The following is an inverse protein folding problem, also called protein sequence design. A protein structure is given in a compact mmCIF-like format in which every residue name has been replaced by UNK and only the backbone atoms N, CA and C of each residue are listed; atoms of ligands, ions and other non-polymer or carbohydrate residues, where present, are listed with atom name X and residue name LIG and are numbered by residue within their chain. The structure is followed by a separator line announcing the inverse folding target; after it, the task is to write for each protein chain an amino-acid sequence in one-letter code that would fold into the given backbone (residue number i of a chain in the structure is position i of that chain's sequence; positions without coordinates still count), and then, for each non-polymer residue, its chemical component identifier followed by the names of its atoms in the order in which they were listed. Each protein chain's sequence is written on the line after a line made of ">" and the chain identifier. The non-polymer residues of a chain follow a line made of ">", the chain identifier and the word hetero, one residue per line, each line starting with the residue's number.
data_IF_858104294636
#
_entry.id   IF_858104294636
#
_cell.length_a   1.000
_cell.length_b   1.000
_cell.length_c   1.000
_cell.angle_alpha   90.00
_cell.angle_beta   90.00
_cell.angle_gamma   90.00
#
_symmetry.space_group_name_H-M   'P 1'
#
loop_
_entity.id
_entity.type
_entity.pdbx_description
1 polymer ?
#
# COMPACT_ATOMS: atom_id res chain seq x y z
N UNK A 1 -17.00 -36.57 5.50
CA UNK A 1 -17.47 -38.24 5.08
C UNK A 1 -18.26 -38.60 3.98
N UNK A 2 -17.65 -39.78 3.41
CA UNK A 2 -18.30 -40.04 1.77
C UNK A 2 -19.03 -41.36 1.98
N UNK A 3 -20.28 -41.61 1.89
CA UNK A 3 -21.11 -42.96 1.57
C UNK A 3 -20.58 -43.83 0.69
N UNK A 4 -21.16 -44.84 0.98
CA UNK A 4 -20.36 -46.37 0.10
C UNK A 4 -19.90 -46.39 -1.06
N UNK A 5 -20.64 -45.19 -2.13
CA UNK A 5 -20.66 -44.66 -3.27
C UNK A 5 -19.90 -43.77 -3.48
N UNK A 6 -19.00 -43.48 -2.47
CA UNK A 6 -17.85 -42.34 -2.41
C UNK A 6 -18.58 -41.07 -2.72
N UNK A 7 -20.09 -40.65 -2.73
CA UNK A 7 -20.59 -39.15 -2.44
C UNK A 7 -20.30 -38.53 -1.16
N UNK A 8 -19.78 -37.56 -1.00
CA UNK A 8 -19.86 -36.43 -0.03
C UNK A 8 -21.03 -36.60 0.71
N UNK A 9 -21.21 -36.89 1.71
CA UNK A 9 -22.04 -36.50 2.62
C UNK A 9 -22.28 -35.98 3.39
N UNK A 10 -21.38 -35.23 3.98
CA UNK A 10 -20.84 -34.51 4.87
C UNK A 10 -20.03 -33.97 4.85
N UNK A 11 -19.84 -32.27 4.85
CA UNK A 11 -18.06 -31.83 5.28
C UNK A 11 -18.31 -30.77 6.79
N UNK A 12 -17.06 -31.10 7.54
CA UNK A 12 -17.07 -30.29 8.52
C UNK A 12 -16.22 -29.09 8.37
N UNK A 13 -16.68 -27.83 8.65
CA UNK A 13 -15.58 -26.55 8.60
C UNK A 13 -15.63 -26.37 9.94
N UNK A 14 -14.13 -26.37 10.68
CA UNK A 14 -13.74 -25.42 11.63
C UNK A 14 -12.61 -24.82 11.56
N UNK A 15 -12.41 -23.87 12.69
CA UNK A 15 -11.06 -23.20 12.98
C UNK A 15 -10.47 -23.89 13.45
N UNK A 16 -9.25 -24.06 12.86
CA UNK A 16 -7.87 -24.76 14.06
C UNK A 16 -6.47 -23.92 13.90
N UNK A 17 -5.45 -23.68 14.85
CA UNK A 17 -4.05 -23.44 14.75
C UNK A 17 -3.68 -24.29 13.45
N UNK A 18 -3.94 -23.68 12.19
CA UNK A 18 -2.94 -24.26 11.50
C UNK A 18 -1.25 -24.28 10.98
N UNK A 19 -0.58 -22.83 11.64
CA UNK A 19 0.74 -22.27 11.64
C UNK A 19 0.86 -20.92 12.19
N UNK A 20 2.21 -20.75 11.79
CA UNK A 20 2.47 -19.25 12.17
C UNK A 20 2.74 -18.41 11.53
N UNK A 21 2.34 -17.28 11.71
CA UNK A 21 2.74 -16.16 10.71
C UNK A 21 3.72 -15.64 11.38
N UNK A 22 5.28 -15.12 10.78
CA UNK A 22 6.29 -14.62 11.46
C UNK A 22 6.43 -13.06 10.73
N UNK A 23 6.22 -11.61 11.29
CA UNK A 23 6.57 -10.77 10.80
C UNK A 23 7.83 -9.94 11.59
N UNK A 24 8.67 -9.55 11.04
CA UNK A 24 9.78 -8.80 11.09
C UNK A 24 10.41 -7.59 10.30
N UNK A 25 10.84 -6.50 11.34
CA UNK A 25 10.69 -5.36 10.41
C UNK A 25 12.07 -4.36 10.88
N UNK A 26 11.94 -3.19 10.72
CA UNK A 26 11.92 -1.96 11.03
C UNK A 26 11.07 -0.47 10.65
N UNK A 27 10.78 -0.11 11.55
CA UNK A 27 10.25 1.39 11.34
C UNK A 27 11.34 2.19 12.04
N UNK A 28 11.33 3.71 10.86
CA UNK A 28 11.92 4.36 11.32
C UNK A 28 10.56 5.80 11.03
N UNK A 29 11.09 6.82 12.17
CA UNK A 29 10.34 8.08 12.29
C UNK A 29 11.91 9.09 12.47
N UNK A 30 11.69 9.97 11.63
CA UNK A 30 12.45 11.36 11.79
C UNK A 30 11.79 12.40 11.52
N UNK A 31 11.82 13.17 12.28
CA UNK A 31 10.97 14.75 12.47
C UNK A 31 12.34 15.74 12.43
N UNK A 32 12.06 16.80 11.28
CA UNK A 32 13.20 17.57 11.51
C UNK A 32 12.28 19.32 11.56
N UNK A 33 12.21 20.16 12.07
CA UNK A 33 11.75 21.82 12.00
C UNK A 33 12.87 22.47 12.32
N UNK A 34 12.84 23.65 11.04
CA UNK A 34 13.30 24.71 11.20
C UNK A 34 13.37 26.14 10.41
N UNK A 35 13.53 27.41 11.10
CA UNK A 35 12.88 28.40 10.17
C UNK A 35 13.62 28.41 8.57
N UNK A 36 12.54 28.69 7.46
CA UNK A 36 12.71 28.81 6.57
C UNK A 36 11.65 29.87 5.73
N UNK A 37 12.60 31.13 4.66
CA UNK A 37 11.87 31.73 3.88
C UNK A 37 10.32 32.34 5.26
N UNK A 38 11.30 32.88 5.84
CA UNK A 38 10.36 33.85 7.36
C UNK A 38 9.01 32.80 7.36
N UNK A 39 9.22 31.72 7.37
CA UNK A 39 7.92 30.86 8.14
C UNK A 39 8.78 29.25 8.65
N UNK A 40 8.16 28.60 9.01
CA UNK A 40 8.35 27.10 9.42
C UNK A 40 8.63 26.24 8.31
N UNK A 41 9.28 25.17 7.92
CA UNK A 41 9.89 24.05 7.32
C UNK A 41 9.62 22.81 8.13
N UNK A 42 8.54 21.97 8.67
CA UNK A 42 8.43 20.89 8.92
C UNK A 42 9.21 19.64 8.56
N UNK A 43 9.99 18.72 8.16
CA UNK A 43 10.06 17.75 7.17
C UNK A 43 9.98 16.30 8.07
N UNK A 44 8.74 15.76 7.74
CA UNK A 44 8.83 14.57 8.76
C UNK A 44 9.39 13.00 7.35
N UNK A 45 9.90 12.36 7.77
CA UNK A 45 10.28 10.97 6.97
C UNK A 45 9.45 9.73 7.87
N UNK A 46 9.10 8.98 7.12
CA UNK A 46 8.53 7.63 7.99
C UNK A 46 9.14 6.61 6.99
N UNK A 47 9.91 5.79 7.33
CA UNK A 47 9.50 4.49 6.18
C UNK A 47 9.38 3.20 7.57
N UNK A 48 8.98 2.12 6.87
CA UNK A 48 8.67 0.58 7.35
C UNK A 48 9.81 -0.24 6.59
N UNK A 49 10.65 -1.47 6.89
CA UNK A 49 11.32 -2.02 5.93
C UNK A 49 11.14 -3.36 7.20
N UNK A 50 10.26 -4.15 6.33
CA UNK A 50 10.40 -5.49 6.51
C UNK A 50 11.52 -6.36 5.68
N UNK A 51 11.59 -7.26 6.96
CA UNK A 51 12.85 -7.98 6.74
C UNK A 51 12.76 -9.85 6.58
N UNK A 52 11.36 -9.98 6.96
CA UNK A 52 10.63 -11.33 6.67
C UNK A 52 9.33 -11.20 7.11
N UNK A 53 8.80 -11.89 6.11
CA UNK A 53 7.00 -12.51 6.04
C UNK A 53 7.50 -13.92 6.19
N UNK A 54 6.82 -14.60 6.85
CA UNK A 54 7.08 -15.98 6.34
C UNK A 54 5.55 -16.76 6.92
N UNK A 55 5.10 -17.55 6.52
CA UNK A 55 4.05 -18.75 6.85
C UNK A 55 4.44 -19.82 6.98
N UNK A 56 3.95 -20.11 7.73
CA UNK A 56 4.76 -21.63 8.56
C UNK A 56 3.32 -22.43 8.80
N UNK A 57 2.61 -23.47 7.90
CA UNK A 57 1.58 -24.21 7.93
C UNK A 57 2.03 -25.88 8.00
N UNK A 58 3.19 -26.16 8.06
CA UNK A 58 3.42 -27.23 8.15
C UNK A 58 2.54 -27.99 8.77
N UNK A 59 1.98 -27.83 9.55
CA UNK A 59 1.56 -28.70 10.80
C UNK A 59 -0.20 -29.26 9.87
N UNK A 60 -0.54 -28.94 9.07
CA UNK A 60 -1.32 -28.83 8.15
C UNK A 60 -1.14 -29.39 6.45
N UNK A 61 0.36 -29.72 6.46
CA UNK A 61 0.86 -30.07 5.00
C UNK A 61 1.77 -29.23 4.05
N UNK A 62 1.13 -27.78 4.24
CA UNK A 62 1.09 -26.38 3.21
C UNK A 62 3.07 -25.83 3.03
N UNK A 63 3.49 -26.97 4.55
CA UNK A 63 5.26 -26.30 4.05
C UNK A 63 5.04 -24.95 5.02
N UNK A 64 6.12 -24.33 4.64
CA UNK A 64 6.81 -23.06 4.97
C UNK A 64 7.00 -22.15 3.40
N UNK A 65 6.23 -20.85 3.70
CA UNK A 65 6.64 -20.06 2.76
C UNK A 65 7.36 -18.58 3.44
N UNK A 66 8.20 -18.09 1.84
CA UNK A 66 8.15 -16.87 2.29
C UNK A 66 7.28 -16.09 1.40
N UNK A 67 6.95 -14.93 2.08
CA UNK A 67 5.52 -13.94 1.31
C UNK A 67 6.02 -12.33 1.07
N UNK A 68 7.48 -12.18 1.55
CA UNK A 68 7.35 -10.80 1.68
C UNK A 68 8.22 -10.10 -0.13
N UNK A 69 7.47 -9.15 -0.39
CA UNK A 69 7.82 -8.53 -1.60
C UNK A 69 7.37 -9.21 -2.70
N UNK A 70 5.84 -9.84 -2.43
CA UNK A 70 5.76 -11.01 -3.55
C UNK A 70 4.48 -10.29 -3.58
N UNK A 71 4.12 -10.47 -4.67
CA UNK A 71 2.84 -10.60 -5.71
C UNK A 71 2.16 -12.31 -5.79
N UNK A 72 1.45 -13.03 -6.29
CA UNK A 72 0.40 -14.48 -6.04
C UNK A 72 1.57 -15.59 -5.21
N UNK A 73 1.43 -15.47 -4.50
CA UNK A 73 2.61 -16.01 -3.39
C UNK A 73 1.71 -17.00 -2.53
N UNK A 74 0.81 -17.52 -2.89
CA UNK A 74 -0.21 -18.20 -2.44
C UNK A 74 -0.59 -18.41 -0.73
N UNK A 75 0.32 -17.10 0.07
CA UNK A 75 0.06 -16.71 1.13
C UNK A 75 -1.24 -16.19 1.80
N UNK A 76 -2.12 -16.89 1.16
CA UNK A 76 -3.78 -16.35 2.02
C UNK A 76 -4.21 -14.92 1.95
N UNK A 77 -3.38 -14.18 1.51
CA UNK A 77 -4.02 -12.32 1.44
C UNK A 77 -4.08 -11.70 -0.07
N UNK A 78 -4.91 -11.45 0.22
CA UNK A 78 -5.48 -10.17 -0.96
C UNK A 78 -4.75 -9.51 -1.75
N UNK A 79 -4.15 -9.24 -0.73
CA UNK A 79 -3.11 -8.14 -0.82
C UNK A 79 -1.66 -8.22 -0.42
N UNK A 80 -0.71 -8.04 -1.83
CA UNK A 80 1.01 -8.72 -1.34
C UNK A 80 1.19 -7.39 0.01
N UNK A 81 2.22 -7.61 0.47
CA UNK A 81 3.40 -6.97 1.57
C UNK A 81 4.45 -6.71 1.05
N UNK A 82 4.98 -5.61 0.45
CA UNK A 82 6.12 -5.05 0.00
C UNK A 82 6.99 -5.29 1.01
N UNK A 83 8.15 -4.83 0.67
CA UNK A 83 9.57 -5.11 2.20
C UNK A 83 9.79 -3.99 2.57
N UNK A 84 9.33 -2.81 1.87
CA UNK A 84 9.73 -1.34 1.80
C UNK A 84 8.89 -0.39 1.98
N UNK A 85 8.40 0.31 2.29
CA UNK A 85 7.88 1.42 2.41
C UNK A 85 8.01 2.79 3.18
N UNK A 86 8.28 4.14 2.78
CA UNK A 86 8.13 4.80 2.84
C UNK A 86 7.22 6.22 2.33
N UNK A 87 7.36 7.29 3.00
CA UNK A 87 6.83 8.55 3.38
C UNK A 87 7.66 9.71 3.61
N UNK A 88 7.96 10.48 2.73
CA UNK A 88 8.98 11.88 3.11
C UNK A 88 7.57 12.93 3.04
N UNK A 89 7.39 13.95 3.54
CA UNK A 89 6.74 14.93 3.69
C UNK A 89 7.28 16.49 4.04
N UNK A 90 7.17 17.19 3.35
CA UNK A 90 7.26 18.64 3.64
C UNK A 90 6.28 19.83 3.89
N UNK A 91 6.35 20.37 5.16
CA UNK A 91 4.98 20.94 5.20
C UNK A 91 5.75 22.58 5.56
N UNK A 92 5.58 23.47 5.06
CA UNK A 92 5.72 24.56 5.02
C UNK A 92 4.74 25.48 5.35
N UNK A 93 5.18 26.70 6.18
CA UNK A 93 3.86 27.12 6.66
C UNK A 93 4.30 28.84 7.16
N UNK A 94 3.71 29.66 7.10
CA UNK A 94 3.76 31.44 7.44
C UNK A 94 2.57 31.63 7.06
N UNK A 95 2.32 32.56 8.19
CA UNK A 95 1.17 33.22 8.46
C UNK A 95 -0.36 33.25 7.79
N UNK A 96 -0.52 33.38 6.90
CA UNK A 96 -1.63 33.19 5.87
C UNK A 96 -1.42 31.76 5.00
N UNK A 97 -0.83 31.45 4.74
CA UNK A 97 -0.12 30.36 4.13
C UNK A 97 0.46 29.02 4.23
N UNK A 98 0.30 27.83 4.30
CA UNK A 98 0.63 26.95 4.21
C UNK A 98 1.06 25.91 2.67
N UNK A 99 2.20 25.27 2.70
CA UNK A 99 2.40 24.41 1.69
C UNK A 99 2.68 22.97 1.80
N UNK A 100 2.18 22.20 1.21
CA UNK A 100 2.74 20.66 1.56
C UNK A 100 3.50 19.88 0.34
N UNK A 101 4.60 19.19 0.28
CA UNK A 101 5.03 18.20 -0.56
C UNK A 101 5.01 16.83 0.17
N UNK A 102 4.18 16.11 -0.24
CA UNK A 102 4.55 14.45 -0.14
C UNK A 102 4.63 13.92 -1.16
N UNK A 103 5.88 12.87 -0.64
CA UNK A 103 6.21 11.59 -1.70
C UNK A 103 6.32 10.54 -0.92
N UNK A 104 5.57 9.55 -1.76
CA UNK A 104 5.32 8.13 -1.25
C UNK A 104 5.56 7.07 -2.26
N UNK A 105 6.32 6.44 -1.65
CA UNK A 105 6.98 4.71 -2.12
C UNK A 105 6.76 3.85 -1.71
N UNK A 106 6.65 3.00 -2.44
CA UNK A 106 6.66 1.43 -2.25
C UNK A 106 7.56 0.44 -2.84
N UNK A 107 7.79 -0.07 -2.55
CA UNK A 107 9.00 -1.02 -3.28
C UNK A 107 8.56 -1.52 -4.67
N UNK A 108 9.28 -2.15 -5.62
CA UNK A 108 8.80 -3.43 -6.28
C UNK A 108 8.66 -4.64 -5.39
N UNK A 109 7.72 -5.30 -6.40
CA UNK A 109 7.05 -6.51 -5.99
C UNK A 109 7.83 -7.70 -6.94
N UNK A 110 8.06 -8.99 -6.41
CA UNK A 110 8.05 -10.31 -7.64
C UNK A 110 6.88 -11.15 -7.77
N UNK A 111 6.37 -11.60 -8.77
CA UNK A 111 6.01 -13.05 -8.88
C UNK A 111 6.28 -14.19 -7.86
N UNK A 112 5.69 -14.43 -6.90
CA UNK A 112 5.80 -15.86 -5.91
C UNK A 112 5.23 -17.15 -6.20
N UNK A 113 5.02 -17.37 -7.74
CA UNK A 113 4.72 -18.61 -8.37
C UNK A 113 6.08 -18.69 -9.24
N UNK A 114 7.00 -19.88 -8.40
CA UNK A 114 8.05 -20.10 -9.44
C UNK A 114 7.61 -21.17 -10.60
N UNK A 115 6.27 -21.77 -10.54
CA UNK A 115 6.23 -22.55 -11.52
C UNK A 115 5.18 -22.47 -12.72
N UNK A 116 4.65 -20.93 -13.02
CA UNK A 116 4.04 -20.34 -14.24
C UNK A 116 4.67 -18.78 -14.54
N UNK A 117 5.51 -18.87 -15.60
CA UNK A 117 5.43 -17.91 -16.23
C UNK A 117 4.77 -16.53 -16.53
N UNK A 118 4.07 -15.64 -15.94
CA UNK A 118 2.93 -14.60 -15.92
C UNK A 118 3.68 -13.66 -16.99
N UNK A 119 2.43 -12.62 -17.31
CA UNK A 119 2.88 -11.86 -18.53
C UNK A 119 4.12 -11.05 -17.47
N UNK A 120 3.78 -10.44 -16.27
CA UNK A 120 4.61 -9.65 -15.23
C UNK A 120 5.40 -10.43 -14.37
N UNK A 121 6.80 -10.62 -14.13
CA UNK A 121 7.55 -11.26 -13.02
C UNK A 121 7.76 -10.60 -11.66
N UNK A 122 7.97 -8.92 -12.17
CA UNK A 122 8.25 -8.12 -11.24
C UNK A 122 7.56 -6.38 -11.44
N UNK A 123 7.62 -6.11 -10.45
CA UNK A 123 6.82 -4.25 -10.71
C UNK A 123 7.99 -3.63 -10.73
N UNK A 124 8.22 -2.38 -11.21
CA UNK A 124 9.15 -1.51 -10.62
C UNK A 124 8.25 -0.72 -9.42
N UNK A 125 9.26 -0.24 -8.42
CA UNK A 125 9.04 1.16 -7.47
C UNK A 125 8.00 2.35 -7.75
N UNK A 126 7.35 2.18 -6.87
CA UNK A 126 5.92 3.06 -7.07
C UNK A 126 6.14 4.67 -6.11
N UNK A 127 6.14 5.43 -7.19
CA UNK A 127 6.06 6.57 -5.86
C UNK A 127 5.13 7.27 -6.85
N UNK A 128 4.56 8.21 -5.92
CA UNK A 128 3.56 9.03 -5.89
C UNK A 128 4.47 10.46 -5.22
N UNK A 129 3.45 11.68 -5.63
CA UNK A 129 3.72 13.08 -5.04
C UNK A 129 2.60 13.83 -4.97
N UNK A 130 2.25 14.15 -3.91
CA UNK A 130 1.00 14.97 -3.61
C UNK A 130 1.25 16.52 -3.19
N UNK A 131 0.47 17.59 -3.35
CA UNK A 131 0.76 18.94 -3.59
C UNK A 131 -0.11 19.49 -3.08
N UNK A 132 -0.54 19.94 -1.94
CA UNK A 132 -1.26 20.78 -1.20
C UNK A 132 -0.97 22.13 -0.66
N UNK A 133 -1.61 22.98 -1.05
CA UNK A 133 -1.96 24.52 -0.53
C UNK A 133 -3.14 24.84 0.56
N UNK A 134 -2.69 25.76 1.64
CA UNK A 134 -4.01 26.26 2.44
C UNK A 134 -3.46 27.64 2.59
N UNK A 135 -4.48 28.59 2.23
CA UNK A 135 -4.96 29.81 1.95
C UNK A 135 -5.93 29.98 3.13
N UNK A 136 -5.71 31.07 4.49
CA UNK A 136 -6.12 31.43 5.30
C UNK A 136 -6.41 33.11 5.24
N UNK A 137 -7.61 33.40 4.65
CA UNK A 137 -8.45 34.54 4.09
C UNK A 137 -9.14 35.11 5.22
N UNK A 138 -8.55 36.39 5.76
CA UNK A 138 -9.41 36.55 7.00
C UNK A 138 -9.52 35.30 8.06
N UNK A 139 -10.01 35.66 9.24
CA UNK A 139 -10.07 34.75 10.37
C UNK A 139 -11.03 33.66 9.77
N UNK A 140 -12.00 34.05 9.13
CA UNK A 140 -13.27 33.04 8.76
C UNK A 140 -13.04 32.00 7.79
N UNK A 141 -12.42 32.13 6.88
CA UNK A 141 -11.94 31.41 5.48
C UNK A 141 -10.82 30.69 4.98
N UNK A 142 -11.02 29.21 5.20
CA UNK A 142 -9.93 28.62 4.87
C UNK A 142 -9.75 27.97 3.52
N UNK A 143 -9.13 27.92 2.61
CA UNK A 143 -9.45 27.44 1.24
C UNK A 143 -8.21 26.49 1.16
N UNK A 144 -8.48 24.86 1.29
CA UNK A 144 -7.50 24.00 0.98
C UNK A 144 -7.96 23.29 -0.77
N UNK A 145 -6.58 23.74 -1.55
CA UNK A 145 -6.52 22.98 -3.01
C UNK A 145 -5.58 22.32 -3.06
N UNK A 146 -5.25 20.96 -3.47
CA UNK A 146 -4.23 19.88 -3.53
C UNK A 146 -4.43 19.37 -4.95
N UNK A 147 -3.20 18.77 -5.56
CA UNK A 147 -3.34 17.87 -6.67
C UNK A 147 -2.58 16.43 -6.11
N UNK A 148 -3.19 15.48 -6.24
CA UNK A 148 -3.17 14.14 -5.70
C UNK A 148 -2.13 13.60 -7.02
N UNK A 149 -0.92 12.73 -6.79
CA UNK A 149 -0.41 12.46 -7.63
C UNK A 149 0.16 13.10 -9.08
N UNK A 150 0.78 14.06 -8.83
CA UNK A 150 0.87 15.07 -9.76
C UNK A 150 1.73 14.67 -10.88
N UNK A 151 2.74 13.96 -11.07
CA UNK A 151 3.29 12.93 -11.61
C UNK A 151 2.14 12.16 -12.96
N UNK A 152 0.62 11.91 -12.21
CA UNK A 152 -0.03 10.77 -13.07
C UNK A 152 0.59 9.93 -13.34
N UNK A 153 1.59 8.94 -12.12
CA UNK A 153 2.17 7.69 -12.00
C UNK A 153 0.93 6.92 -12.36
N UNK A 154 0.87 5.73 -12.93
CA UNK A 154 -0.04 4.71 -13.36
C UNK A 154 0.53 3.56 -12.49
N UNK A 155 -0.65 2.75 -11.73
CA UNK A 155 0.05 1.61 -10.91
C UNK A 155 0.27 0.96 -12.25
N UNK A 156 1.06 -0.26 -11.34
CA UNK A 156 2.03 -1.57 -12.09
C UNK A 156 0.33 -2.40 -12.47
N UNK A 157 0.51 -3.27 -14.12
CA UNK A 157 -0.40 -3.83 -14.61
C UNK A 157 0.41 -5.23 -14.20
N UNK A 158 -0.52 -6.25 -13.49
CA UNK A 158 -0.01 -7.04 -13.01
C UNK A 158 -0.58 -8.49 -13.62
N UNK A 159 -1.82 -8.18 -13.57
CA UNK A 159 -2.93 -8.98 -15.01
C UNK A 159 -3.73 -9.75 -13.64
N UNK A 160 -4.72 -9.84 -13.91
CA UNK A 160 -6.12 -10.36 -13.49
C UNK A 160 -5.82 -11.46 -12.72
N UNK A 161 -5.27 -12.17 -13.15
CA UNK A 161 -5.26 -14.20 -12.89
C UNK A 161 -4.35 -14.20 -11.58
N UNK A 162 -3.25 -13.33 -11.47
CA UNK A 162 -2.13 -12.79 -10.02
C UNK A 162 -3.10 -11.99 -9.35
N UNK A 163 -3.31 -11.19 -9.79
CA UNK A 163 -4.49 -10.08 -8.53
C UNK A 163 -5.52 -11.27 -7.44
N UNK A 164 -6.49 -11.87 -8.38
CA UNK A 164 -7.38 -12.33 -7.76
C UNK A 164 -8.01 -13.93 -8.70
N UNK A 165 -6.77 -15.08 -8.67
CA UNK A 165 -6.62 -16.32 -9.12
C UNK A 165 -8.18 -16.78 -8.76
N UNK A 166 -8.83 -17.21 -9.92
CA UNK A 166 -10.19 -17.72 -10.24
C UNK A 166 -11.09 -16.86 -9.97
N UNK A 167 -11.17 -15.76 -9.33
CA UNK A 167 -12.36 -14.42 -9.40
C UNK A 167 -12.72 -13.94 -10.76
N UNK A 168 -13.67 -13.79 -11.17
CA UNK A 168 -14.35 -13.33 -12.29
C UNK A 168 -14.05 -12.18 -12.74
N UNK A 169 -13.12 -11.44 -12.13
CA UNK A 169 -13.05 -9.74 -11.65
C UNK A 169 -11.73 -9.29 -12.27
N UNK A 170 -12.13 -8.15 -13.44
CA UNK A 170 -11.21 -7.54 -14.24
C UNK A 170 -10.27 -6.38 -13.97
N UNK A 171 -9.51 -7.08 -12.57
CA UNK A 171 -8.73 -6.22 -12.00
C UNK A 171 -7.13 -6.44 -12.07
N UNK A 172 -6.82 -5.10 -12.87
CA UNK A 172 -5.45 -5.46 -13.11
C UNK A 172 -4.18 -5.51 -12.39
N UNK A 173 -4.36 -4.53 -11.08
CA UNK A 173 -3.54 -4.22 -9.95
C UNK A 173 -4.02 -4.32 -8.64
N UNK A 174 -3.31 -4.02 -7.82
CA UNK A 174 -4.25 -4.52 -6.32
C UNK A 174 -4.19 -2.54 -5.79
N UNK A 175 -5.91 -2.52 -5.99
CA UNK A 175 -6.04 -1.20 -5.44
C UNK A 175 -6.01 -0.70 -3.64
N UNK A 176 -5.71 -1.73 -2.84
CA UNK A 176 -5.64 -1.38 -1.83
C UNK A 176 -3.77 -1.10 -1.47
N UNK A 177 -2.74 -0.86 -2.38
CA UNK A 177 -1.90 -0.97 -2.90
C UNK A 177 -1.17 0.43 -3.50
N UNK A 178 -2.08 0.52 -4.25
CA UNK A 178 -1.81 1.27 -5.56
C UNK A 178 -2.31 2.33 -5.76
N UNK A 179 -2.42 3.69 -5.87
CA UNK A 179 -3.40 4.65 -6.56
C UNK A 179 -3.75 4.62 -7.53
N UNK A 180 -5.22 3.89 -7.87
CA UNK A 180 -5.93 3.50 -9.23
C UNK A 180 -6.37 4.69 -9.93
N UNK A 181 -6.78 5.84 -9.31
CA UNK A 181 -7.28 7.27 -9.36
C UNK A 181 -6.68 8.00 -10.62
N UNK A 182 -5.11 7.89 -10.38
CA UNK A 182 -4.25 8.54 -11.02
C UNK A 182 -4.68 10.28 -10.48
N UNK A 183 -4.32 11.23 -10.98
CA UNK A 183 -4.21 12.56 -10.84
C UNK A 183 -5.69 13.04 -10.32
N UNK A 184 -5.36 13.97 -9.09
CA UNK A 184 -6.81 14.37 -8.62
C UNK A 184 -6.51 15.55 -7.98
N UNK A 185 -7.61 16.52 -8.89
CA UNK A 185 -7.39 17.90 -8.05
C UNK A 185 -8.81 18.02 -6.76
N UNK A 186 -8.43 18.25 -5.78
CA UNK A 186 -9.61 18.21 -5.06
C UNK A 186 -9.50 20.18 -4.26
N UNK A 187 -10.28 20.66 -3.55
CA UNK A 187 -10.29 21.84 -2.96
C UNK A 187 -11.63 21.73 -2.41
N UNK A 188 -10.65 22.38 -1.15
CA UNK A 188 -12.21 22.60 -0.02
C UNK A 188 -11.81 23.57 0.80
N UNK A 189 -13.41 24.23 1.19
CA UNK A 189 -13.26 25.90 1.68
C UNK A 189 -14.24 25.36 2.86
N UNK A 190 -13.82 25.94 3.96
CA UNK A 190 -14.27 25.89 5.19
C UNK A 190 -14.52 28.01 5.39
N UNK A 191 -16.05 27.80 6.17
CA UNK A 191 -16.41 29.10 6.30
C UNK A 191 -16.99 28.73 8.06
N UNK A 192 -16.48 29.58 8.93
CA UNK A 192 -16.92 30.13 10.52
C UNK A 192 -17.99 30.91 10.20
N UNK A 193 -19.04 31.34 11.31
CA UNK A 193 -20.01 32.23 10.93
C UNK A 193 -20.13 32.84 12.54
#
# INVERSE_FOLDING_TARGET
>A
TRSESGQITRVFRGYANAGTHTLRGWDVNLNYQTDFLDGLLDISYVATKLTERTIDATQIGMGKKSCLGQFNDGCGLVTPVPDYKHRLTFYWSRDWLSLQLVGNTISSLSDGDNETDYYTEFTEDYTTFDVTSTIDLKDNIRITAGLKNVTDKQPPVIGSNSVLPNQPVSINTYPLLYDVFGRTLFIKVNMSF
#
